data_IF_086225049421
#
_entry.id   IF_086225049421
#
_cell.length_a   1.000
_cell.length_b   1.000
_cell.length_c   1.000
_cell.angle_alpha   90.00
_cell.angle_beta   90.00
_cell.angle_gamma   90.00
#
_symmetry.space_group_name_H-M   'P 1'
#
loop_
_entity.id
_entity.type
_entity.pdbx_description
1 polymer ?
#
# COMPACT_ATOMS: atom_id res chain seq x y z
N UNK A 1 -6.18 19.96 32.17
CA UNK A 1 -5.62 21.18 31.89
C UNK A 1 -4.58 21.23 31.49
N UNK A 2 -4.43 22.02 30.14
CA UNK A 2 -2.79 22.60 29.75
C UNK A 2 -2.04 22.79 30.12
N UNK A 3 -0.92 22.24 30.67
CA UNK A 3 0.60 22.38 31.54
C UNK A 3 1.72 23.39 30.45
N UNK A 4 2.26 24.19 30.59
CA UNK A 4 3.45 24.65 29.95
C UNK A 4 4.31 24.72 30.80
N UNK A 5 5.51 24.06 30.66
CA UNK A 5 6.34 24.07 31.68
C UNK A 5 7.92 24.66 31.04
N UNK A 6 8.48 25.63 31.24
CA UNK A 6 9.40 26.39 30.91
C UNK A 6 10.41 25.61 32.02
N UNK A 7 11.56 24.85 31.04
CA UNK A 7 12.09 23.98 31.61
C UNK A 7 13.80 24.53 32.27
N UNK A 8 14.57 25.09 31.35
CA UNK A 8 15.50 26.30 31.44
C UNK A 8 15.68 27.76 30.41
N UNK A 9 16.28 28.34 30.98
CA UNK A 9 16.82 29.65 30.08
C UNK A 9 18.45 29.67 30.32
N UNK A 10 18.89 29.11 29.67
CA UNK A 10 20.65 28.83 29.51
C UNK A 10 21.45 30.48 29.87
N UNK A 11 22.56 29.93 30.39
CA UNK A 11 23.35 31.59 30.14
C UNK A 11 23.83 31.74 29.41
N UNK A 12 23.91 33.46 28.97
CA UNK A 12 24.74 34.02 28.22
C UNK A 12 25.83 33.46 28.07
N UNK A 13 26.62 33.46 27.25
CA UNK A 13 28.00 33.03 26.98
C UNK A 13 29.15 34.53 27.49
N UNK A 14 29.75 34.55 28.22
CA UNK A 14 30.07 36.03 28.69
C UNK A 14 31.15 35.78 28.17
N UNK A 15 32.37 34.85 27.52
CA UNK A 15 33.39 34.70 27.09
C UNK A 15 33.87 35.28 26.12
N UNK A 16 33.07 35.81 25.11
CA UNK A 16 33.05 36.51 23.88
C UNK A 16 32.30 38.09 24.10
N UNK A 17 32.51 38.86 24.12
CA UNK A 17 31.60 40.52 23.62
C UNK A 17 32.04 40.55 22.16
N UNK A 18 30.67 40.97 21.26
CA UNK A 18 31.28 41.76 20.53
C UNK A 18 31.68 43.55 20.48
N UNK A 19 32.65 44.40 19.75
CA UNK A 19 32.96 45.57 19.81
C UNK A 19 32.02 46.67 20.51
N UNK A 20 30.72 46.46 20.66
CA UNK A 20 29.77 47.04 20.87
C UNK A 20 29.13 46.81 22.42
N UNK A 21 29.81 45.50 23.01
CA UNK A 21 29.22 45.41 24.65
C UNK A 21 28.04 44.67 24.32
N UNK A 22 27.46 43.87 23.30
CA UNK A 22 26.57 43.11 23.38
C UNK A 22 27.55 41.23 22.67
N UNK A 23 26.73 40.84 23.62
CA UNK A 23 27.18 39.27 23.95
C UNK A 23 26.57 37.98 22.89
N UNK A 24 27.18 37.65 22.06
CA UNK A 24 26.20 36.36 21.35
C UNK A 24 25.62 35.44 22.28
N UNK A 25 24.24 35.53 22.56
CA UNK A 25 23.78 34.85 23.39
C UNK A 25 23.10 34.07 22.57
N UNK A 26 23.80 32.59 22.11
CA UNK A 26 22.47 31.76 21.86
C UNK A 26 20.64 31.41 22.72
N UNK A 27 19.98 31.74 22.41
CA UNK A 27 18.71 31.17 23.61
C UNK A 27 18.86 30.06 23.55
N UNK A 28 18.87 29.58 25.04
CA UNK A 28 18.94 28.11 24.95
C UNK A 28 17.90 27.69 25.91
N UNK A 29 16.57 27.53 25.10
CA UNK A 29 15.38 27.61 26.27
C UNK A 29 15.25 25.91 25.92
N UNK A 30 14.36 25.75 26.59
CA UNK A 30 13.50 24.31 26.57
C UNK A 30 11.58 24.40 27.26
N UNK A 31 11.34 24.02 25.93
CA UNK A 31 9.54 23.90 26.43
C UNK A 31 8.63 22.54 26.44
N UNK A 32 8.21 22.68 27.17
CA UNK A 32 7.66 21.32 27.47
C UNK A 32 6.07 21.59 27.67
N UNK A 33 5.03 20.90 26.18
CA UNK A 33 3.59 21.07 26.55
C UNK A 33 3.26 19.80 26.68
N UNK A 34 2.05 19.36 28.04
CA UNK A 34 1.75 18.55 27.80
C UNK A 34 0.20 18.31 27.96
N UNK A 35 -0.41 17.82 26.92
CA UNK A 35 -1.81 17.28 26.66
C UNK A 35 -2.72 16.25 27.84
N UNK A 36 -3.00 16.55 28.65
CA UNK A 36 -3.81 14.73 28.96
C UNK A 36 -5.33 14.83 28.77
N UNK A 37 -4.92 13.10 28.30
CA UNK A 37 -6.43 13.19 27.87
C UNK A 37 -7.59 13.30 29.28
N UNK A 38 -8.90 13.41 28.65
CA UNK A 38 -10.06 14.01 29.16
C UNK A 38 -10.70 13.12 30.65
N UNK A 39 -10.00 11.76 30.62
CA UNK A 39 -10.23 11.08 31.63
C UNK A 39 -8.71 10.49 32.37
N UNK A 40 -7.97 11.21 31.98
CA UNK A 40 -6.40 11.49 32.27
C UNK A 40 -5.47 9.76 32.58
N UNK A 41 -6.34 9.02 31.46
CA UNK A 41 -5.75 7.69 31.12
C UNK A 41 -4.30 7.75 30.07
N UNK A 42 -4.00 8.92 29.69
CA UNK A 42 -2.81 9.29 28.82
C UNK A 42 -2.87 10.73 28.88
N UNK A 43 -1.68 10.78 28.35
CA UNK A 43 -1.08 11.97 28.05
C UNK A 43 0.09 11.92 26.54
N UNK A 44 0.33 13.33 25.90
CA UNK A 44 0.71 13.33 24.97
C UNK A 44 1.28 15.16 25.06
N UNK A 45 2.92 14.56 24.84
CA UNK A 45 3.80 15.50 25.26
C UNK A 45 4.78 15.59 24.33
N UNK A 46 5.44 17.19 23.91
CA UNK A 46 6.16 17.35 23.33
C UNK A 46 7.71 18.60 24.04
N UNK A 47 8.11 17.85 24.00
CA UNK A 47 9.56 18.91 24.47
C UNK A 47 10.37 19.60 23.45
N UNK A 48 10.44 20.77 23.46
CA UNK A 48 11.55 21.29 22.13
C UNK A 48 12.63 21.99 23.11
N UNK A 49 13.95 21.38 22.42
CA UNK A 49 14.91 22.25 22.65
C UNK A 49 15.53 22.76 21.60
N UNK A 50 15.50 23.96 22.23
CA UNK A 50 15.96 25.74 21.13
C UNK A 50 16.99 25.35 20.84
N UNK A 51 18.25 25.06 21.76
CA UNK A 51 19.59 24.84 21.34
C UNK A 51 19.78 23.60 19.83
N UNK A 52 19.18 23.13 19.64
CA UNK A 52 18.83 21.95 18.58
C UNK A 52 17.86 22.22 17.70
N UNK A 53 17.49 23.64 17.35
CA UNK A 53 17.08 24.09 16.27
C UNK A 53 18.27 24.98 15.44
N UNK A 54 18.06 25.30 14.72
CA UNK A 54 19.14 25.66 13.64
C UNK A 54 18.61 27.65 13.49
N UNK A 55 17.38 27.68 13.65
CA UNK A 55 17.24 28.73 14.23
C UNK A 55 16.10 29.37 15.82
N UNK A 56 15.99 30.08 16.36
CA UNK A 56 14.73 30.35 17.38
C UNK A 56 14.48 31.23 17.29
N UNK A 57 13.41 30.76 15.89
CA UNK A 57 12.38 31.98 15.41
C UNK A 57 11.25 31.32 15.63
N UNK A 58 9.80 31.96 16.11
CA UNK A 58 8.68 31.62 16.49
C UNK A 58 8.38 30.47 15.35
N UNK A 59 8.23 30.15 14.47
CA UNK A 59 8.65 29.04 13.10
C UNK A 59 8.73 28.16 13.63
N UNK A 60 10.31 28.06 13.96
CA UNK A 60 10.90 26.60 14.24
C UNK A 60 10.22 25.96 15.07
N UNK A 61 10.39 27.03 16.69
CA UNK A 61 9.56 26.63 17.86
C UNK A 61 8.51 25.65 17.84
N UNK A 62 7.68 26.21 17.02
CA UNK A 62 5.64 26.00 16.67
C UNK A 62 6.32 24.66 15.96
N UNK A 63 7.15 24.79 14.99
CA UNK A 63 7.55 23.42 13.94
C UNK A 63 7.90 21.68 14.97
N UNK A 64 9.02 22.25 15.63
CA UNK A 64 9.46 21.27 16.19
C UNK A 64 8.73 20.59 17.72
N UNK A 65 8.03 21.90 17.83
CA UNK A 65 6.73 21.53 19.03
C UNK A 65 5.75 20.94 18.54
N UNK A 66 5.06 20.69 16.96
CA UNK A 66 4.42 20.03 16.25
C UNK A 66 4.44 18.75 16.24
N UNK A 67 6.18 18.69 15.61
CA UNK A 67 6.76 17.46 15.11
C UNK A 67 6.74 16.58 16.22
N UNK A 68 6.95 17.03 17.43
CA UNK A 68 6.94 16.03 18.35
C UNK A 68 5.49 15.64 18.87
N UNK A 69 4.83 16.56 18.67
CA UNK A 69 3.31 16.31 19.17
C UNK A 69 3.06 14.74 17.69
N UNK A 70 3.12 15.21 16.76
CA UNK A 70 3.16 14.25 15.78
C UNK A 70 3.91 12.83 15.91
N UNK A 71 5.16 12.90 16.23
CA UNK A 71 5.71 11.83 16.52
C UNK A 71 4.80 10.89 17.61
N UNK A 72 4.44 11.44 18.40
CA UNK A 72 3.54 10.41 18.96
C UNK A 72 2.10 9.93 18.73
N UNK A 73 1.61 10.84 17.79
CA UNK A 73 0.17 10.45 17.21
C UNK A 73 0.39 9.37 16.19
N UNK A 74 -1.41 8.92 16.31
CA UNK A 74 -1.28 7.85 15.01
C UNK A 74 -1.45 8.31 13.84
N UNK A 75 -0.67 7.20 12.78
CA UNK A 75 -0.81 7.50 11.66
C UNK A 75 -2.21 7.28 11.20
N UNK A 76 -2.34 7.47 9.74
CA UNK A 76 -3.86 7.36 9.11
C UNK A 76 -3.44 6.76 7.88
N UNK A 77 -3.55 5.28 7.54
CA UNK A 77 -2.96 4.61 6.23
C UNK A 77 -4.25 4.39 5.33
N UNK A 78 -4.05 4.08 3.84
CA UNK A 78 -5.17 3.92 3.20
C UNK A 78 -4.77 2.48 2.50
N UNK A 79 -5.37 1.49 2.14
CA UNK A 79 -4.89 0.26 1.64
C UNK A 79 -6.13 0.01 0.40
N UNK A 80 -5.71 0.00 -0.55
CA UNK A 80 -5.72 -0.43 -1.97
C UNK A 80 -6.06 -1.98 -2.45
N UNK A 81 -6.80 -2.17 -2.93
CA UNK A 81 -6.78 -3.41 -3.47
C UNK A 81 -5.73 -3.61 -4.31
N UNK A 82 -5.57 -5.32 -4.43
CA UNK A 82 -4.33 -5.85 -5.49
C UNK A 82 -4.76 -5.79 -6.46
N UNK A 83 -4.05 -4.97 -7.80
CA UNK A 83 -3.89 -4.42 -9.14
C UNK A 83 -2.69 -5.68 -9.68
N UNK A 84 -3.05 -6.51 -10.61
CA UNK A 84 -2.44 -7.06 -11.68
C UNK A 84 -1.47 -6.30 -12.86
N UNK A 85 -1.78 -4.82 -12.79
CA UNK A 85 -0.74 -4.18 -13.97
C UNK A 85 -0.62 -2.84 -13.04
N UNK A 86 0.49 -2.10 -13.27
CA UNK A 86 0.67 -1.25 -12.96
C UNK A 86 0.27 -0.51 -13.53
N UNK A 87 -0.22 0.81 -13.20
CA UNK A 87 -1.03 2.12 -13.51
C UNK A 87 0.36 2.43 -14.80
N UNK A 88 -0.26 3.47 -15.85
CA UNK A 88 0.88 4.21 -16.59
C UNK A 88 1.44 5.06 -15.81
N UNK A 89 2.95 5.81 -16.38
CA UNK A 89 3.53 6.69 -15.61
C UNK A 89 2.57 7.81 -15.66
N UNK A 90 2.64 8.97 -15.09
CA UNK A 90 2.34 10.08 -14.67
C UNK A 90 0.81 9.89 -14.07
N UNK A 91 -0.16 8.88 -14.07
CA UNK A 91 -1.12 8.63 -12.74
C UNK A 91 -0.88 9.57 -11.58
N UNK A 92 -2.36 10.25 -12.08
CA UNK A 92 -2.05 11.16 -11.01
C UNK A 92 -3.36 11.26 -9.80
N UNK A 93 -3.05 10.97 -8.66
CA UNK A 93 -4.19 11.07 -7.50
C UNK A 93 -4.10 12.03 -6.67
N UNK A 94 -5.04 13.26 -6.39
CA UNK A 94 -4.82 14.29 -5.25
C UNK A 94 -5.70 13.70 -4.50
N UNK A 95 -5.02 14.07 -2.98
CA UNK A 95 -6.13 13.89 -1.86
C UNK A 95 -5.56 15.27 -0.73
N UNK A 96 -6.57 14.84 0.32
CA UNK A 96 -6.21 15.89 1.07
C UNK A 96 -5.83 15.61 2.89
N UNK A 97 -5.24 15.64 3.49
CA UNK A 97 -4.22 15.60 4.91
C UNK A 97 -4.31 16.71 5.29
N UNK A 98 -5.13 16.34 6.96
CA UNK A 98 -4.91 18.03 7.44
C UNK A 98 -4.42 19.15 7.02
N UNK A 99 -5.43 19.61 6.27
CA UNK A 99 -5.99 21.10 5.89
C UNK A 99 -5.02 20.94 4.39
N UNK A 100 -4.03 20.03 3.96
CA UNK A 100 -3.14 20.05 2.70
C UNK A 100 -3.43 19.26 1.48
N UNK A 101 -2.96 19.81 0.35
CA UNK A 101 -3.65 19.03 -0.73
C UNK A 101 -1.91 18.59 -0.75
N UNK A 102 -2.11 17.05 -1.67
CA UNK A 102 -1.26 16.63 -1.77
C UNK A 102 -1.51 15.86 -3.16
N UNK A 103 -0.29 15.83 -3.86
CA UNK A 103 -0.47 14.97 -5.22
C UNK A 103 0.40 13.33 -5.50
N UNK A 104 -0.15 12.82 -5.61
CA UNK A 104 0.56 10.92 -5.74
C UNK A 104 0.95 11.39 -7.54
N UNK A 105 1.60 11.08 -7.82
CA UNK A 105 2.31 10.24 -9.03
C UNK A 105 3.06 9.13 -9.62
N UNK A 106 2.23 8.05 -10.26
CA UNK A 106 2.47 7.06 -10.81
C UNK A 106 4.17 7.00 -11.61
N UNK A 107 5.31 6.45 -11.18
CA UNK A 107 6.53 5.88 -11.99
C UNK A 107 6.93 4.55 -11.97
N UNK A 108 6.41 3.84 -12.96
CA UNK A 108 6.87 2.82 -12.62
C UNK A 108 6.16 2.08 -11.54
N UNK A 109 6.97 1.44 -10.85
CA UNK A 109 6.91 0.85 -9.09
C UNK A 109 6.83 1.86 -8.37
N UNK A 110 7.46 2.97 -8.44
CA UNK A 110 7.17 4.27 -7.41
C UNK A 110 6.12 5.19 -7.30
N UNK A 111 6.10 5.83 -6.54
CA UNK A 111 4.64 6.88 -6.30
C UNK A 111 5.66 7.93 -5.48
N UNK A 112 5.81 9.15 -6.32
CA UNK A 112 6.07 10.39 -6.22
C UNK A 112 4.83 10.77 -5.30
N UNK A 113 5.16 11.16 -4.20
CA UNK A 113 4.34 12.64 -3.40
C UNK A 113 4.37 14.01 -3.61
N UNK A 114 3.96 14.71 -3.73
CA UNK A 114 4.30 16.00 -4.36
C UNK A 114 3.42 17.02 -3.42
N UNK A 115 3.15 18.61 -3.19
CA UNK A 115 2.21 19.15 -2.58
C UNK A 115 2.41 19.48 -0.60
N UNK A 116 1.95 19.66 -0.15
CA UNK A 116 1.17 19.71 0.96
C UNK A 116 3.13 20.01 1.93
N UNK A 117 2.87 19.53 3.81
CA UNK A 117 4.04 19.44 3.82
C UNK A 117 4.79 18.60 3.85
N UNK A 118 6.31 18.62 3.56
CA UNK A 118 7.02 17.65 3.05
C UNK A 118 6.98 16.46 4.31
N UNK A 119 6.83 15.20 3.90
CA UNK A 119 7.10 14.26 5.01
C UNK A 119 6.13 13.55 5.24
N UNK A 120 4.83 14.79 5.18
CA UNK A 120 3.53 14.04 5.89
C UNK A 120 2.93 12.89 5.40
N UNK A 121 3.15 12.90 3.89
CA UNK A 121 2.34 11.44 3.07
C UNK A 121 3.75 10.95 2.78
N UNK A 122 3.64 9.70 2.79
CA UNK A 122 4.00 8.35 2.19
C UNK A 122 2.81 7.40 0.96
N UNK A 123 3.16 7.36 0.21
CA UNK A 123 2.87 6.44 -0.72
C UNK A 123 3.87 5.54 -1.49
N UNK A 124 3.28 4.14 -1.59
CA UNK A 124 4.11 3.13 -2.15
C UNK A 124 3.20 2.13 -2.60
N UNK A 125 3.78 1.21 -3.68
CA UNK A 125 3.45 -0.39 -4.04
C UNK A 125 3.69 -1.35 -3.23
N UNK A 126 3.18 -1.95 -3.00
CA UNK A 126 3.31 -3.62 -1.78
C UNK A 126 3.56 -4.34 -3.26
N UNK A 127 4.68 -5.19 -3.14
CA UNK A 127 4.63 -6.07 -4.23
C UNK A 127 3.96 -7.38 -3.56
N UNK A 128 3.11 -8.06 -4.86
CA UNK A 128 2.46 -9.01 -4.47
C UNK A 128 2.66 -10.33 -5.04
N UNK A 129 3.26 -11.75 -4.57
CA UNK A 129 3.67 -12.41 -5.05
C UNK A 129 2.16 -13.05 -6.25
N UNK A 130 2.64 -14.21 -6.78
CA UNK A 130 1.72 -14.98 -7.67
C UNK A 130 2.37 -15.57 -8.92
N UNK A 131 1.81 -16.35 -10.05
CA UNK A 131 2.22 -17.29 -10.66
C UNK A 131 2.24 -17.01 -12.00
N UNK A 132 3.54 -16.95 -12.63
CA UNK A 132 3.57 -16.91 -14.24
C UNK A 132 4.10 -18.64 -14.96
N UNK A 133 3.02 -18.45 -15.53
CA UNK A 133 3.29 -19.60 -16.73
C UNK A 133 4.01 -19.71 -17.75
N UNK A 134 4.84 -20.50 -18.17
CA UNK A 134 5.52 -20.25 -19.59
C UNK A 134 5.45 -19.97 -20.29
N UNK A 135 6.04 -19.79 -22.02
CA UNK A 135 5.44 -19.25 -22.95
C UNK A 135 4.51 -20.11 -23.29
N UNK A 136 2.98 -19.87 -23.23
CA UNK A 136 1.86 -20.28 -24.06
C UNK A 136 1.96 -20.75 -24.95
N UNK A 137 0.89 -21.65 -25.76
CA UNK A 137 0.81 -21.21 -27.26
C UNK A 137 -0.81 -20.18 -27.71
N UNK A 138 0.09 -19.48 -28.69
CA UNK A 138 -0.54 -18.78 -29.04
C UNK A 138 -2.11 -18.82 -29.47
N UNK A 139 -3.59 -18.76 -29.21
CA UNK A 139 -4.68 -18.62 -29.61
C UNK A 139 -5.29 -17.90 -30.35
N UNK A 140 -6.01 -17.80 -31.30
CA UNK A 140 -6.10 -16.98 -32.35
C UNK A 140 -7.93 -17.22 -32.61
N UNK A 141 -8.66 -16.96 -33.32
CA UNK A 141 -9.52 -16.96 -34.31
C UNK A 141 -8.91 -18.08 -35.71
N UNK A 142 -8.24 -18.08 -36.33
CA UNK A 142 -7.40 -18.87 -36.85
C UNK A 142 -7.15 -20.38 -36.12
N UNK A 143 -6.68 -20.46 -35.35
CA UNK A 143 -5.92 -21.27 -34.45
C UNK A 143 -6.12 -21.68 -32.85
N UNK A 144 -7.52 -21.96 -33.11
CA UNK A 144 -8.44 -21.58 -31.78
C UNK A 144 -7.88 -22.64 -30.59
N UNK A 145 -8.14 -23.03 -29.37
CA UNK A 145 -7.94 -23.51 -28.54
C UNK A 145 -9.40 -24.54 -28.29
N UNK A 146 -9.60 -25.88 -28.32
CA UNK A 146 -11.02 -27.08 -28.31
C UNK A 146 -10.07 -27.40 -26.99
N UNK A 147 -11.38 -27.05 -25.98
CA UNK A 147 -11.05 -27.67 -24.70
C UNK A 147 -12.23 -28.92 -24.45
N UNK A 148 -12.30 -30.10 -24.55
CA UNK A 148 -12.92 -30.88 -23.68
C UNK A 148 -13.36 -31.04 -22.36
N UNK A 149 -14.37 -31.69 -22.36
CA UNK A 149 -15.01 -31.70 -20.79
C UNK A 149 -14.18 -32.73 -20.10
N UNK A 150 -13.86 -32.23 -18.83
CA UNK A 150 -13.12 -32.85 -17.91
C UNK A 150 -11.62 -32.59 -18.04
N UNK A 151 -11.44 -31.05 -18.35
CA UNK A 151 -9.61 -30.76 -17.87
C UNK A 151 -9.55 -29.99 -16.70
N UNK A 152 -9.17 -30.27 -16.11
CA UNK A 152 -8.76 -29.93 -14.52
C UNK A 152 -7.33 -29.67 -14.21
N UNK A 153 -7.25 -29.06 -13.17
CA UNK A 153 -6.46 -28.27 -12.64
C UNK A 153 -6.80 -27.83 -11.21
N UNK A 154 -5.29 -27.73 -10.49
CA UNK A 154 -5.90 -27.46 -8.59
C UNK A 154 -5.00 -26.07 -8.59
N UNK A 155 -4.97 -25.86 -7.64
CA UNK A 155 -4.07 -24.09 -7.06
C UNK A 155 -3.94 -24.21 -5.77
N UNK A 156 -3.39 -23.77 -5.26
CA UNK A 156 -2.63 -23.41 -3.46
C UNK A 156 -2.86 -21.60 -3.81
N UNK A 157 -4.25 -20.94 -3.20
CA UNK A 157 -3.75 -19.19 -2.94
C UNK A 157 -3.69 -18.83 -1.76
N UNK A 158 -2.51 -18.93 -1.46
CA UNK A 158 -2.27 -18.08 0.22
C UNK A 158 -1.91 -19.10 1.42
N UNK A 159 -1.45 -19.87 0.30
CA UNK A 159 -1.40 -21.49 1.48
C UNK A 159 -3.31 -22.31 1.88
N UNK A 160 -4.24 -21.96 1.06
CA UNK A 160 -5.36 -22.54 0.79
C UNK A 160 -5.45 -23.44 -0.53
N UNK A 161 -5.22 -24.30 -0.39
CA UNK A 161 -5.67 -25.19 -1.43
C UNK A 161 -6.95 -25.30 -2.20
N UNK A 162 -7.44 -25.37 -3.64
CA UNK A 162 -8.80 -25.50 -4.48
C UNK A 162 -9.39 -26.56 -4.02
N UNK A 163 -10.34 -27.07 -4.21
CA UNK A 163 -10.76 -27.93 -4.81
C UNK A 163 -10.31 -28.61 -6.27
N UNK A 164 -11.02 -29.33 -6.87
CA UNK A 164 -10.84 -29.44 -8.31
C UNK A 164 -11.41 -28.57 -9.25
N UNK A 165 -10.88 -27.76 -10.45
CA UNK A 165 -11.24 -26.96 -10.79
C UNK A 165 -11.36 -27.57 -12.14
N UNK A 166 -12.01 -27.23 -12.79
CA UNK A 166 -12.55 -27.20 -14.51
C UNK A 166 -12.39 -26.17 -15.22
N UNK A 167 -11.80 -26.13 -16.02
CA UNK A 167 -11.78 -24.95 -17.00
C UNK A 167 -13.01 -25.64 -18.26
N UNK A 168 -13.65 -24.45 -18.71
CA UNK A 168 -15.13 -24.84 -19.46
C UNK A 168 -15.01 -25.31 -20.31
N UNK A 169 -15.67 -26.54 -20.74
CA UNK A 169 -15.37 -27.24 -21.98
C UNK A 169 -15.74 -26.29 -23.25
N UNK A 170 -15.55 -25.46 -23.82
CA UNK A 170 -15.50 -24.90 -25.70
C UNK A 170 -14.60 -24.61 -26.52
N UNK A 171 -14.96 -24.00 -27.24
CA UNK A 171 -13.48 -23.83 -28.07
C UNK A 171 -12.81 -22.32 -28.03
N UNK A 172 -12.10 -21.65 -27.76
CA UNK A 172 -11.31 -20.26 -27.19
C UNK A 172 -10.64 -19.75 -28.65
N UNK A 173 -10.78 -18.57 -28.82
CA UNK A 173 -10.31 -17.67 -30.44
C UNK A 173 -9.30 -16.86 -29.38
N UNK A 174 -8.80 -17.12 -28.17
CA UNK A 174 -8.09 -15.44 -27.49
C UNK A 174 -7.29 -16.80 -26.33
N UNK A 175 -6.39 -16.04 -26.33
CA UNK A 175 -5.93 -16.33 -25.05
C UNK A 175 -6.37 -15.21 -23.71
N UNK A 176 -6.98 -14.19 -24.08
CA UNK A 176 -7.32 -13.66 -23.32
C UNK A 176 -8.23 -14.34 -22.54
N UNK A 177 -9.61 -14.68 -23.61
CA UNK A 177 -10.96 -15.36 -23.30
C UNK A 177 -10.62 -16.99 -22.15
N UNK A 178 -9.39 -17.09 -22.47
CA UNK A 178 -8.85 -18.31 -21.74
C UNK A 178 -8.36 -17.65 -20.49
N UNK A 179 -7.81 -16.60 -20.90
CA UNK A 179 -7.37 -15.93 -18.78
C UNK A 179 -8.53 -15.72 -17.86
N UNK A 180 -10.00 -15.24 -19.04
CA UNK A 180 -10.55 -14.83 -18.16
C UNK A 180 -11.66 -16.15 -17.29
N UNK A 181 -11.99 -17.11 -18.57
CA UNK A 181 -12.20 -18.52 -18.03
C UNK A 181 -11.34 -19.36 -16.91
N UNK A 182 -10.19 -19.25 -16.66
CA UNK A 182 -9.48 -19.36 -15.93
C UNK A 182 -9.50 -18.65 -14.35
N UNK A 183 -9.66 -17.37 -14.58
CA UNK A 183 -10.29 -16.65 -13.38
C UNK A 183 -11.46 -16.65 -12.67
N UNK A 184 -12.85 -17.42 -13.46
CA UNK A 184 -13.86 -17.15 -13.44
C UNK A 184 -13.64 -18.35 -12.72
N UNK A 185 -13.66 -19.54 -13.63
CA UNK A 185 -13.41 -20.96 -12.59
C UNK A 185 -12.76 -21.24 -11.40
N UNK A 186 -11.12 -20.41 -11.26
CA UNK A 186 -10.49 -20.34 -10.31
C UNK A 186 -11.52 -19.60 -8.42
N UNK A 187 -12.05 -18.61 -9.25
CA UNK A 187 -13.02 -17.52 -8.44
C UNK A 187 -14.60 -18.07 -7.79
N UNK A 188 -14.89 -19.27 -8.81
CA UNK A 188 -16.16 -19.99 -8.79
C UNK A 188 -15.75 -21.33 -7.76
N UNK A 189 -14.78 -21.68 -7.41
CA UNK A 189 -14.11 -22.71 -6.20
C UNK A 189 -14.91 -22.42 -5.11
N UNK A 190 -15.43 -23.37 -4.27
CA UNK A 190 -16.53 -23.49 -2.97
C UNK A 190 -15.26 -23.40 -2.20
N UNK A 191 -13.90 -24.28 -2.36
CA UNK A 191 -13.12 -24.23 -1.16
C UNK A 191 -12.52 -22.77 -1.14
N UNK A 192 -11.61 -22.10 -2.27
CA UNK A 192 -11.38 -20.82 -2.23
C UNK A 192 -12.19 -19.55 -1.71
N UNK A 193 -13.32 -19.68 -2.42
CA UNK A 193 -14.28 -18.39 -1.70
C UNK A 193 -14.84 -18.70 -0.48
N UNK A 194 -14.74 -20.07 -0.06
CA UNK A 194 -15.32 -20.38 1.83
C UNK A 194 -14.11 -19.44 2.56
N UNK A 195 -13.11 -19.57 2.15
CA UNK A 195 -11.56 -19.02 2.75
C UNK A 195 -11.76 -17.57 2.29
N UNK A 196 -12.63 -16.82 1.59
CA UNK A 196 -12.33 -15.17 1.27
C UNK A 196 -11.25 -15.35 0.24
N UNK A 197 -10.87 -16.33 -0.90
CA UNK A 197 -9.59 -16.09 -1.37
C UNK A 197 -9.88 -16.30 -2.95
N UNK A 198 -9.35 -15.04 -3.59
CA UNK A 198 -9.53 -15.14 -5.06
C UNK A 198 -8.29 -14.40 -6.21
N UNK A 199 -8.50 -14.61 -7.10
CA UNK A 199 -7.40 -14.36 -8.22
C UNK A 199 -7.98 -13.54 -8.95
N UNK A 200 -6.44 -13.02 -9.57
CA UNK A 200 -6.72 -11.99 -10.97
C UNK A 200 -5.77 -12.95 -11.95
N UNK A 201 -6.46 -13.17 -13.86
CA UNK A 201 -5.65 -13.79 -14.17
C UNK A 201 -5.73 -12.45 -15.27
N UNK A 202 -4.49 -12.79 -16.19
CA UNK A 202 -4.13 -12.22 -17.30
C UNK A 202 -3.37 -12.74 -18.22
N UNK A 203 -3.05 -12.63 -19.65
CA UNK A 203 -2.52 -12.57 -20.53
C UNK A 203 -1.71 -11.63 -20.61
N UNK A 204 -0.13 -12.01 -20.89
CA UNK A 204 0.79 -10.90 -21.03
C UNK A 204 1.04 -10.79 -22.53
N UNK A 205 1.02 -11.63 -23.47
CA UNK A 205 0.77 -11.24 -24.42
C UNK A 205 1.95 -12.67 -24.91
N UNK A 206 2.37 -13.45 -24.21
CA UNK A 206 3.21 -14.63 -24.09
C UNK A 206 2.62 -16.11 -22.87
N UNK A 207 2.64 -15.24 -21.52
CA UNK A 207 2.62 -16.29 -20.71
C UNK A 207 1.20 -15.74 -20.32
N UNK A 208 0.47 -16.70 -18.97
CA UNK A 208 -0.45 -16.43 -18.18
C UNK A 208 0.09 -16.07 -17.13
N UNK A 209 -0.48 -15.11 -16.29
CA UNK A 209 0.02 -14.49 -15.13
C UNK A 209 -1.34 -14.60 -14.34
N UNK A 210 -1.02 -15.30 -12.79
CA UNK A 210 -2.25 -15.08 -12.02
C UNK A 210 -1.51 -14.88 -10.67
N UNK A 211 -2.36 -13.91 -9.84
CA UNK A 211 -2.52 -12.89 -8.91
C UNK A 211 -3.25 -12.82 -7.88
N UNK A 212 -2.93 -13.22 -6.50
CA UNK A 212 -3.86 -13.28 -5.46
C UNK A 212 -4.19 -12.23 -5.42
N UNK A 213 -5.37 -11.66 -4.43
CA UNK A 213 -6.66 -10.68 -4.65
C UNK A 213 -6.52 -10.07 -2.87
N UNK A 214 -5.47 -11.07 -2.51
CA UNK A 214 -6.26 -11.10 -0.71
C UNK A 214 -5.23 -9.67 -0.39
N UNK A 215 -4.19 -9.46 -1.21
CA UNK A 215 -2.80 -8.82 -0.55
C UNK A 215 -2.89 -9.07 0.76
N UNK A 216 -1.30 -8.45 0.96
CA UNK A 216 -0.93 -7.87 2.62
C UNK A 216 0.15 -6.81 2.75
N UNK A 217 -0.32 -5.63 2.91
CA UNK A 217 0.06 -4.58 3.52
C UNK A 217 0.59 -4.62 4.83
N UNK A 218 2.07 -5.55 4.78
CA UNK A 218 2.95 -5.40 6.03
C UNK A 218 3.50 -3.77 5.56
N UNK A 219 3.66 -3.77 7.35
CA UNK A 219 5.46 -2.45 7.33
C UNK A 219 6.58 -3.13 7.07
N UNK A 220 6.61 -4.13 6.97
CA UNK A 220 7.77 -5.02 6.44
C UNK A 220 8.20 -5.29 4.22
N UNK A 221 8.63 -4.41 3.71
CA UNK A 221 8.55 -4.38 2.46
C UNK A 221 9.40 -6.31 2.16
N UNK A 222 9.43 -6.99 3.43
CA UNK A 222 10.66 -8.37 3.13
C UNK A 222 9.57 -9.26 3.79
N UNK A 223 8.09 -9.05 4.03
CA UNK A 223 7.09 -10.35 4.37
C UNK A 223 6.86 -11.18 3.39
N UNK A 224 7.81 -12.17 3.13
CA UNK A 224 7.20 -12.83 2.22
C UNK A 224 6.44 -14.38 2.59
N UNK A 225 5.29 -14.19 3.42
CA UNK A 225 4.65 -15.08 4.44
C UNK A 225 3.66 -15.27 4.01
N UNK A 226 2.87 -14.15 2.86
CA UNK A 226 1.36 -13.75 2.85
C UNK A 226 0.49 -13.29 1.24
N UNK A 227 0.86 -13.47 0.69
CA UNK A 227 0.11 -13.95 -0.98
C UNK A 227 0.68 -14.44 -2.00
N UNK A 228 0.45 -15.56 -2.57
CA UNK A 228 0.68 -16.14 -3.49
C UNK A 228 0.32 -17.30 -3.93
N UNK A 229 -0.19 -17.60 -5.02
CA UNK A 229 -0.62 -18.07 -6.35
C UNK A 229 0.35 -19.16 -6.67
N UNK A 230 -0.23 -20.91 -6.66
CA UNK A 230 0.67 -21.56 -7.15
C UNK A 230 -0.30 -22.58 -7.68
N UNK A 231 -0.25 -23.11 -8.79
CA UNK A 231 -0.39 -24.54 -9.63
C UNK A 231 0.21 -25.42 -8.73
N UNK A 232 -0.87 -26.16 -8.36
CA UNK A 232 -0.10 -27.44 -7.68
C UNK A 232 -0.48 -29.01 -8.49
N UNK A 233 -1.49 -28.94 -9.81
CA UNK A 233 -1.75 -30.08 -10.25
C UNK A 233 -2.61 -29.44 -12.20
N UNK A 234 -1.80 -30.15 -13.48
CA UNK A 234 -2.80 -29.72 -14.31
C UNK A 234 -2.76 -30.51 -14.79
N UNK A 235 -4.28 -30.73 -15.66
CA UNK A 235 -4.17 -32.10 -16.96
C UNK A 235 -3.59 -31.58 -18.00
N UNK A 236 -2.56 -32.59 -18.58
CA UNK A 236 -1.76 -32.66 -19.82
C UNK A 236 -2.39 -32.15 -20.95
N UNK A 237 -3.99 -32.68 -21.41
CA UNK A 237 -4.47 -31.77 -22.56
C UNK A 237 -4.21 -30.23 -22.35
N UNK A 238 -4.87 -29.62 -21.17
CA UNK A 238 -4.78 -27.90 -20.96
C UNK A 238 -2.81 -27.38 -21.02
N UNK A 239 -2.44 -28.38 -19.96
CA UNK A 239 -1.08 -27.95 -19.70
C UNK A 239 0.06 -28.14 -21.16
N UNK A 240 -0.64 -28.48 -22.46
CA UNK A 240 -0.05 -28.71 -23.40
C UNK A 240 -0.06 -27.39 -23.91
N UNK A 241 -0.73 -26.55 -24.06
CA UNK A 241 -0.98 -24.69 -24.13
C UNK A 241 -0.86 -24.42 -23.14
N UNK A 242 -1.41 -24.39 -22.02
CA UNK A 242 -1.66 -23.19 -21.12
C UNK A 242 -0.16 -22.94 -20.05
N UNK A 243 0.61 -24.12 -20.64
CA UNK A 243 1.92 -23.94 -19.62
C UNK A 243 2.20 -23.53 -17.88
N UNK A 244 1.11 -24.07 -17.61
CA UNK A 244 0.93 -23.56 -15.78
C UNK A 244 1.84 -24.20 -15.08
N UNK A 245 2.50 -25.36 -15.40
CA UNK A 245 3.09 -25.96 -14.73
C UNK A 245 4.94 -25.56 -14.58
N UNK A 246 5.72 -26.38 -13.29
CA UNK A 246 6.93 -25.16 -13.04
C UNK A 246 7.90 -26.63 -14.28
N UNK A 247 7.51 -28.16 -15.01
CA UNK A 247 8.19 -28.58 -15.92
C UNK A 247 8.19 -27.86 -16.98
N UNK A 248 7.07 -27.19 -17.65
CA UNK A 248 6.44 -26.13 -18.63
C UNK A 248 7.36 -24.95 -18.28
N UNK A 249 8.41 -24.46 -17.62
CA UNK A 249 8.27 -22.96 -17.28
C UNK A 249 7.86 -22.20 -16.60
N UNK A 250 6.79 -22.93 -15.53
CA UNK A 250 6.12 -21.68 -14.66
C UNK A 250 6.98 -21.29 -13.07
N UNK A 251 6.85 -20.49 -13.20
CA UNK A 251 7.87 -20.17 -11.94
C UNK A 251 6.65 -19.11 -10.47
N UNK A 252 7.14 -19.10 -9.42
CA UNK A 252 6.20 -17.96 -8.79
C UNK A 252 6.93 -16.48 -9.12
N UNK A 253 5.99 -15.56 -8.79
CA UNK A 253 6.54 -14.26 -10.12
C UNK A 253 5.73 -13.29 -8.86
N UNK A 254 6.58 -12.03 -8.99
CA UNK A 254 6.01 -10.49 -8.38
C UNK A 254 5.39 -9.95 -9.49
N UNK A 255 4.01 -9.99 -9.43
CA UNK A 255 2.86 -9.72 -10.64
C UNK A 255 1.95 -9.15 -10.37
N UNK A 256 1.65 -8.96 -8.76
CA UNK A 256 0.38 -8.08 -8.12
C UNK A 256 1.55 -6.54 -7.25
N UNK A 257 0.72 -5.82 -7.30
CA UNK A 257 0.61 -4.46 -6.64
C UNK A 257 -0.30 -4.05 -6.04
N UNK A 258 -0.64 -3.40 -4.45
CA UNK A 258 -1.25 -3.24 -3.78
C UNK A 258 -0.57 -1.63 -3.34
N UNK A 259 -1.50 -0.87 -3.75
CA UNK A 259 -0.87 0.94 -3.20
C UNK A 259 -1.38 1.10 -1.69
N UNK A 260 -0.14 1.17 -0.91
CA UNK A 260 -0.13 2.35 0.57
C UNK A 260 -0.22 3.57 0.21
N UNK A 261 -0.94 4.34 1.18
CA UNK A 261 -1.03 5.60 1.44
C UNK A 261 -0.96 5.48 2.75
N UNK A 262 0.13 6.58 3.34
CA UNK A 262 0.23 6.46 4.84
C UNK A 262 0.29 7.95 5.41
N UNK A 263 -0.44 8.33 5.84
CA UNK A 263 -0.51 9.99 6.55
C UNK A 263 0.17 10.21 8.19
N UNK A 264 1.33 10.74 8.22
CA UNK A 264 2.02 10.29 9.41
C UNK A 264 1.76 11.60 10.58
N UNK A 265 1.49 11.37 11.63
CA UNK A 265 1.66 11.81 13.00
C UNK A 265 0.19 12.51 12.67
N UNK A 266 -1.13 11.99 12.77
CA UNK A 266 -2.48 13.00 12.78
C UNK A 266 -2.54 13.57 13.91
N UNK A 267 -2.54 14.45 14.41
CA UNK A 267 -3.26 14.99 15.66
C UNK A 267 -4.20 15.48 15.86
N UNK A 268 -5.26 15.49 14.76
CA UNK A 268 -6.83 15.90 14.97
C UNK A 268 -7.36 14.44 14.07
N UNK A 269 -7.06 13.49 14.36
CA UNK A 269 -7.39 11.87 13.77
C UNK A 269 -7.90 12.30 12.48
N UNK A 270 -7.69 13.14 11.16
CA UNK A 270 -7.87 13.52 10.54
C UNK A 270 -7.84 12.42 9.38
N UNK A 271 -8.58 12.27 8.54
CA UNK A 271 -8.73 11.16 7.45
C UNK A 271 -8.08 11.73 6.11
N UNK A 272 -7.60 10.70 5.63
CA UNK A 272 -7.15 11.11 3.96
C UNK A 272 -9.00 11.45 3.52
N UNK A 273 -8.59 11.98 2.67
CA UNK A 273 -9.80 12.27 1.73
C UNK A 273 -9.36 12.22 0.45
N UNK A 274 -10.44 12.36 -0.62
CA UNK A 274 -10.03 12.71 -2.42
C UNK A 274 -10.96 13.54 -2.51
N UNK A 275 -10.59 14.38 -3.25
CA UNK A 275 -11.50 15.55 -3.91
C UNK A 275 -12.05 14.75 -5.07
N UNK A 276 -14.00 14.82 -5.21
CA UNK A 276 -13.98 14.45 -6.41
C UNK A 276 -14.21 14.75 -7.61
N UNK A 277 -13.35 14.61 -8.56
CA UNK A 277 -13.40 14.86 -9.67
C UNK A 277 -12.76 13.47 -10.44
N UNK A 278 -12.99 13.85 -12.10
CA UNK A 278 -12.95 12.93 -13.02
C UNK A 278 -11.63 12.52 -13.04
N UNK A 279 -10.28 13.03 -12.90
CA UNK A 279 -8.77 12.45 -12.82
C UNK A 279 -9.03 11.79 -11.50
N UNK A 280 -9.56 12.13 -10.21
CA UNK A 280 -9.13 10.95 -9.09
C UNK A 280 -10.24 10.03 -9.45
N UNK A 281 -11.58 10.51 -10.31
CA UNK A 281 -12.43 8.84 -10.20
C UNK A 281 -11.57 7.42 -10.82
N UNK A 282 -10.69 7.78 -11.87
CA UNK A 282 -10.19 7.36 -13.07
C UNK A 282 -9.26 6.74 -12.45
N UNK A 283 -8.11 7.67 -11.74
CA UNK A 283 -7.14 7.40 -10.66
C UNK A 283 -7.16 6.15 -9.54
N UNK A 284 -8.11 6.63 -8.96
CA UNK A 284 -8.23 5.53 -8.19
C UNK A 284 -9.19 4.19 -8.16
N UNK A 285 -9.43 3.83 -9.46
CA UNK A 285 -9.90 3.12 -9.57
C UNK A 285 -8.73 2.02 -10.60
N UNK A 286 -7.79 2.67 -10.97
CA UNK A 286 -7.01 2.31 -11.41
C UNK A 286 -5.37 2.31 -10.32
N UNK A 287 -5.55 2.85 -9.41
CA UNK A 287 -4.74 2.52 -7.84
C UNK A 287 -5.38 1.32 -6.95
N UNK A 288 -6.21 0.80 -7.66
CA UNK A 288 -7.37 -0.18 -6.58
C UNK A 288 -7.73 0.25 -5.48
N UNK A 289 -8.15 1.69 -5.67
CA UNK A 289 -8.92 2.30 -4.52
C UNK A 289 -10.44 2.37 -4.85
N UNK A 290 -10.88 2.23 -4.25
CA UNK A 290 -12.92 1.62 -3.88
C UNK A 290 -13.71 2.83 -3.24
N UNK A 291 -15.14 2.09 -3.52
CA UNK A 291 -15.62 2.85 -2.12
C UNK A 291 -15.55 1.94 -0.96
N UNK A 292 -15.29 0.52 -1.07
CA UNK A 292 -15.21 0.05 0.17
C UNK A 292 -13.72 0.24 0.76
N UNK A 293 -12.44 1.15 0.35
CA UNK A 293 -11.22 1.40 0.94
C UNK A 293 -11.56 2.51 1.63
N UNK A 294 -11.10 2.24 2.67
CA UNK A 294 -11.37 2.79 4.28
C UNK A 294 -10.40 3.19 5.14
N UNK A 295 -9.83 4.47 5.64
CA UNK A 295 -8.91 5.29 6.59
C UNK A 295 -8.77 4.28 7.44
N UNK A 296 -7.49 4.09 7.71
CA UNK A 296 -7.12 2.46 8.94
C UNK A 296 -6.24 3.89 9.97
N UNK A 297 -6.88 4.07 11.28
CA UNK A 297 -5.75 4.63 11.99
C UNK A 297 -5.41 3.80 13.33
N UNK A 298 -3.94 3.74 13.32
CA UNK A 298 -3.19 3.74 14.30
C UNK A 298 -1.91 3.99 14.74
N UNK A 299 -1.45 3.98 15.61
CA UNK A 299 0.61 3.88 15.83
C UNK A 299 0.35 2.88 16.70
N UNK A 300 -0.32 1.64 16.96
CA UNK A 300 0.14 0.84 17.90
C UNK A 300 -0.79 -0.43 17.14
N UNK A 301 -1.17 -0.38 15.75
CA UNK A 301 -1.68 -1.92 14.91
C UNK A 301 -0.82 -2.77 15.14
N UNK A 302 -0.37 -3.31 16.43
CA UNK A 302 0.45 -5.34 15.97
C UNK A 302 -0.31 -6.00 14.50
N UNK A 303 -1.11 -5.25 14.23
CA UNK A 303 -2.23 -6.51 13.36
C UNK A 303 -2.05 -5.56 11.95
N UNK A 304 -1.08 -5.70 11.11
CA UNK A 304 -0.98 -5.84 9.72
C UNK A 304 -2.68 -5.88 9.33
N UNK A 305 -3.09 -5.16 8.39
CA UNK A 305 -4.23 -4.64 7.69
C UNK A 305 -3.81 -5.55 6.49
N UNK A 306 -5.45 -6.79 6.41
CA UNK A 306 -5.15 -7.52 5.05
C UNK A 306 -6.51 -7.13 3.91
N UNK A 307 -5.94 -6.08 3.19
CA UNK A 307 -7.52 -5.06 2.18
C UNK A 307 -7.90 -4.65 3.29
N UNK A 308 -9.11 -4.18 2.72
CA UNK A 308 -9.36 -3.03 2.97
C UNK A 308 -10.69 -2.93 4.16
N UNK A 309 -10.95 -4.15 4.82
CA UNK A 309 -11.74 -4.49 5.91
C UNK A 309 -11.07 -4.15 7.11
N UNK A 310 -10.79 -2.99 7.67
CA UNK A 310 -10.46 -2.32 8.71
C UNK A 310 -11.02 -1.27 9.33
N UNK A 311 -11.62 -1.42 10.16
CA UNK A 311 -12.77 -0.62 10.77
C UNK A 311 -14.18 -0.47 10.14
#
# INVERSE_FOLDING_TARGET
>A
MLTFENINFGSADQGIASNDGTYASRPIGSYNVILPAVDNSSSFSSTVYTDNLDTNSPYEVHKAMIDGFRSESPDVRIVGDVINTLPSDDTTLTLEFEENTYKLKTLGKDVIVEGGEKDRIKAFFTPVSGWSGGAATEVTSENSLVVSSGNTFTISVDGTDSGTITLPATTYSSNTAIASALQTAINADSTLSAASKSVSVKWTGQNYELVSNTGRQTYDINDTTVASVKITAIDTTIEDNLKLSQSNGAITSINGYQLGIVGEGSISASQITFPVNTENTVSKTSLGLNTATKNIEGKAVTNNPTNGDYF
#
